data_IF_475656242863
#
_entry.id   IF_475656242863
#
_cell.length_a   1.000
_cell.length_b   1.000
_cell.length_c   1.000
_cell.angle_alpha   90.00
_cell.angle_beta   90.00
_cell.angle_gamma   90.00
#
_symmetry.space_group_name_H-M   'P 1'
#
loop_
_entity.id
_entity.type
_entity.pdbx_description
1 polymer ?
#
# COMPACT_ATOMS: atom_id res chain seq x y z
N UNK A 1 23.55 0.80 9.51
CA UNK A 1 22.20 0.68 10.78
C UNK A 1 22.82 -0.25 12.06
N UNK A 2 22.65 0.21 13.17
CA UNK A 2 22.56 -0.62 14.25
C UNK A 2 21.85 -2.02 14.30
N UNK A 3 22.35 -2.84 14.67
CA UNK A 3 20.92 -4.34 14.76
C UNK A 3 20.19 -4.30 15.44
N UNK A 4 20.19 -3.56 16.75
CA UNK A 4 18.82 -3.34 17.46
C UNK A 4 17.78 -2.38 16.99
N UNK A 5 18.52 -0.99 16.30
CA UNK A 5 17.20 -0.47 15.79
C UNK A 5 16.67 -1.28 14.60
N UNK A 6 16.78 -2.45 13.70
CA UNK A 6 16.24 -2.81 12.72
C UNK A 6 15.34 -4.05 13.69
N UNK A 7 15.95 -4.66 14.67
CA UNK A 7 14.87 -5.48 15.53
C UNK A 7 13.85 -4.75 16.21
N UNK A 8 14.16 -3.62 16.71
CA UNK A 8 13.19 -2.40 16.98
C UNK A 8 11.98 -2.16 15.84
N UNK A 9 12.47 -2.17 15.19
CA UNK A 9 11.57 -1.11 13.58
C UNK A 9 10.83 -2.71 13.27
N UNK A 10 11.37 -3.78 13.14
CA UNK A 10 10.64 -5.20 12.59
C UNK A 10 9.72 -5.45 13.68
N UNK A 11 10.18 -5.65 14.89
CA UNK A 11 8.92 -5.52 16.41
C UNK A 11 8.07 -4.97 16.30
N UNK A 12 7.83 -3.52 16.31
CA UNK A 12 7.10 -3.03 16.12
C UNK A 12 6.08 -2.65 15.27
N UNK A 13 6.75 -2.93 13.67
CA UNK A 13 6.49 -3.17 12.50
C UNK A 13 5.25 -4.84 12.52
N UNK A 14 5.49 -5.92 13.27
CA UNK A 14 4.68 -7.13 13.77
C UNK A 14 3.64 -6.49 15.04
N UNK A 15 3.80 -5.64 16.03
CA UNK A 15 3.24 -5.68 16.62
C UNK A 15 1.65 -5.11 16.02
N UNK A 16 2.06 -3.73 15.18
CA UNK A 16 1.21 -3.48 14.47
C UNK A 16 0.08 -4.17 14.06
N UNK A 17 0.73 -5.17 13.21
CA UNK A 17 0.18 -5.87 12.31
C UNK A 17 -0.84 -6.96 13.20
N UNK A 18 0.29 -7.32 14.40
CA UNK A 18 -1.16 -8.19 15.10
C UNK A 18 -2.13 -7.57 15.52
N UNK A 19 -1.45 -6.35 16.57
CA UNK A 19 -2.81 -5.72 16.99
C UNK A 19 -3.73 -4.75 15.77
N UNK A 20 -3.65 -4.62 14.96
CA UNK A 20 -4.67 -3.88 14.07
C UNK A 20 -5.09 -4.52 12.58
N UNK A 21 -4.61 -5.82 13.00
CA UNK A 21 -4.68 -6.36 11.45
C UNK A 21 -5.16 -8.13 11.92
N UNK A 22 -3.82 -8.93 12.63
CA UNK A 22 -4.59 -10.72 13.10
C UNK A 22 -5.67 -10.59 14.21
N UNK A 23 -5.52 -9.72 14.84
CA UNK A 23 -6.65 -9.67 16.05
C UNK A 23 -7.59 -8.97 16.20
N UNK A 24 -8.25 -8.22 15.40
CA UNK A 24 -9.59 -7.32 15.14
C UNK A 24 -10.71 -8.14 14.11
N UNK A 25 -11.97 -7.72 14.10
CA UNK A 25 -12.86 -8.19 13.43
C UNK A 25 -12.70 -8.08 11.72
N UNK A 26 -13.45 -8.69 10.81
CA UNK A 26 -12.94 -9.02 9.58
C UNK A 26 -13.46 -7.13 8.96
N UNK A 27 -14.86 -6.81 9.30
CA UNK A 27 -15.03 -6.18 9.08
C UNK A 27 -14.48 -4.34 9.52
N UNK A 28 -14.11 -4.31 10.44
CA UNK A 28 -13.34 -3.23 11.18
C UNK A 28 -12.00 -3.11 10.15
N UNK A 29 -11.59 -4.10 9.69
CA UNK A 29 -10.21 -4.29 8.47
C UNK A 29 -11.04 -3.79 7.35
N UNK A 30 -11.78 -3.58 7.14
CA UNK A 30 -12.35 -3.35 5.63
C UNK A 30 -12.94 -1.66 5.64
N UNK A 31 -13.36 -1.75 7.23
CA UNK A 31 -13.88 0.09 7.28
C UNK A 31 -12.54 0.80 7.34
N UNK A 32 -11.51 0.18 7.60
CA UNK A 32 -10.05 1.32 8.13
C UNK A 32 -9.88 1.36 6.29
N UNK A 33 -9.98 0.04 5.56
CA UNK A 33 -9.08 0.01 3.87
C UNK A 33 -10.00 1.30 3.56
N UNK A 34 -11.35 1.11 3.43
CA UNK A 34 -12.21 2.02 3.14
C UNK A 34 -12.06 3.73 3.22
N UNK A 35 -11.76 3.83 4.78
CA UNK A 35 -11.51 4.92 4.98
C UNK A 35 -10.07 5.59 3.97
N UNK A 36 -9.07 4.78 4.42
CA UNK A 36 -8.00 5.31 3.25
C UNK A 36 -7.91 5.53 1.86
N UNK A 37 -9.07 4.57 1.18
CA UNK A 37 -8.55 4.52 -0.08
C UNK A 37 -9.63 6.22 -0.55
N UNK A 38 -10.80 6.39 0.38
CA UNK A 38 -11.73 7.31 0.38
C UNK A 38 -11.61 8.86 0.11
N UNK A 39 -10.21 8.93 1.39
CA UNK A 39 -9.59 9.77 1.66
C UNK A 39 -8.12 9.90 0.59
N UNK A 40 -7.80 8.86 -0.23
CA UNK A 40 -6.54 9.17 -1.25
C UNK A 40 -7.78 9.62 -2.76
N UNK A 41 -8.59 9.04 -3.08
CA UNK A 41 -9.91 9.47 -3.66
C UNK A 41 -9.93 11.14 -3.97
N UNK A 42 -10.81 11.83 -2.96
CA UNK A 42 -10.89 12.78 -2.39
C UNK A 42 -9.63 13.90 -2.51
N UNK A 43 -8.70 13.21 -2.38
CA UNK A 43 -7.58 13.94 -2.62
C UNK A 43 -7.22 13.84 -4.37
N UNK A 44 -7.21 12.80 -4.90
CA UNK A 44 -7.29 12.94 -6.25
C UNK A 44 -7.92 13.84 -7.10
N UNK A 45 -9.69 14.14 -6.86
CA UNK A 45 -10.58 14.40 -7.03
C UNK A 45 -10.14 15.66 -7.93
N UNK A 46 -9.74 16.74 -7.10
CA UNK A 46 -9.41 17.86 -8.17
C UNK A 46 -8.33 18.06 -8.66
N UNK A 47 -7.40 17.10 -8.91
CA UNK A 47 -6.15 16.76 -9.58
C UNK A 47 -6.15 17.00 -10.61
N UNK A 48 -5.79 18.06 -11.78
CA UNK A 48 -6.07 17.99 -13.07
C UNK A 48 -4.44 17.08 -13.67
N UNK A 49 -4.63 16.60 -14.97
CA UNK A 49 -3.99 15.68 -15.65
C UNK A 49 -2.37 16.55 -15.85
N UNK A 50 -2.14 17.52 -16.09
CA UNK A 50 -1.15 18.35 -15.60
C UNK A 50 -0.38 18.72 -14.80
N UNK A 51 -1.26 18.47 -13.13
CA UNK A 51 -0.80 19.16 -12.44
C UNK A 51 -0.37 17.26 -12.12
N UNK A 52 -0.38 16.41 -11.91
CA UNK A 52 -0.76 14.88 -11.31
C UNK A 52 1.06 14.38 -12.37
N UNK A 53 1.24 14.73 -13.20
CA UNK A 53 2.17 14.96 -14.22
C UNK A 53 3.31 15.40 -13.85
N UNK A 54 3.89 16.28 -13.23
CA UNK A 54 4.58 17.49 -12.64
C UNK A 54 5.19 16.99 -11.72
N UNK A 55 6.79 17.02 -12.23
CA UNK A 55 7.95 17.14 -11.27
C UNK A 55 7.67 18.18 -10.32
N UNK A 56 7.29 17.77 -8.72
CA UNK A 56 7.20 18.65 -7.75
C UNK A 56 8.69 18.92 -6.61
N UNK A 57 9.37 17.58 -6.88
CA UNK A 57 10.37 17.89 -5.81
C UNK A 57 11.31 16.50 -6.97
N UNK A 58 12.58 17.75 -7.05
CA UNK A 58 13.55 16.15 -7.74
C UNK A 58 13.96 14.85 -7.26
N UNK A 59 14.20 13.98 -8.10
CA UNK A 59 14.10 12.85 -7.22
C UNK A 59 13.18 12.18 -6.83
N UNK A 60 11.98 12.84 -6.60
CA UNK A 60 10.69 12.05 -6.21
C UNK A 60 9.55 11.74 -6.96
N UNK A 61 8.83 11.12 -6.69
CA UNK A 61 7.56 10.29 -8.23
C UNK A 61 6.53 11.53 -7.66
N UNK A 62 6.38 12.05 -9.17
CA UNK A 62 5.25 12.54 -9.38
C UNK A 62 3.59 12.19 -8.56
N UNK A 63 2.69 12.69 -8.35
CA UNK A 63 1.57 12.10 -8.30
C UNK A 63 0.87 11.29 -9.59
N UNK A 64 1.20 11.24 -10.49
CA UNK A 64 0.63 10.72 -11.52
C UNK A 64 1.33 9.17 -10.92
N UNK A 65 2.94 8.96 -11.14
CA UNK A 65 3.57 8.03 -10.44
C UNK A 65 3.29 7.30 -9.88
N UNK A 66 2.82 8.03 -8.71
CA UNK A 66 2.45 7.47 -7.39
C UNK A 66 1.25 6.82 -7.35
N UNK A 67 0.31 7.36 -8.45
CA UNK A 67 -0.83 6.33 -8.80
C UNK A 67 -0.43 5.01 -9.41
N UNK A 68 0.26 5.29 -10.50
CA UNK A 68 0.80 3.94 -11.59
C UNK A 68 1.09 3.05 -10.54
N UNK A 69 1.85 3.27 -9.36
CA UNK A 69 2.37 2.45 -8.69
C UNK A 69 1.42 1.40 -7.63
N UNK A 70 0.69 2.43 -7.66
CA UNK A 70 -0.77 1.89 -5.98
C UNK A 70 -1.06 0.98 -7.73
N UNK A 71 -1.48 1.11 -8.86
CA UNK A 71 -2.41 0.47 -9.59
C UNK A 71 -1.53 -0.95 -9.65
N UNK A 72 -0.58 -0.92 -9.81
CA UNK A 72 0.78 -1.70 -10.29
C UNK A 72 0.78 -2.47 -9.05
N UNK A 73 0.67 -2.32 -7.87
CA UNK A 73 0.95 -3.40 -6.82
C UNK A 73 -0.16 -3.47 -6.01
N UNK A 74 -1.59 -2.89 -6.39
CA UNK A 74 -2.60 -3.35 -5.67
C UNK A 74 -3.60 -4.38 -6.76
N UNK A 75 -3.14 -4.30 -7.40
CA UNK A 75 -3.80 -5.19 -8.74
C UNK A 75 -3.16 -6.54 -8.21
N UNK A 76 -1.92 -7.01 -8.57
CA UNK A 76 -1.62 -8.00 -8.11
C UNK A 76 -1.74 -8.50 -6.39
N UNK A 77 -2.05 -7.25 -5.60
CA UNK A 77 -2.01 -8.26 -3.99
C UNK A 77 -3.66 -8.05 -3.92
N UNK A 78 -4.89 -7.95 -4.99
CA UNK A 78 -6.04 -8.21 -4.46
C UNK A 78 -5.85 -9.63 -5.51
N UNK A 79 -5.12 -10.36 -6.33
CA UNK A 79 -5.43 -12.16 -6.13
C UNK A 79 -4.36 -12.31 -5.22
N UNK A 80 -2.97 -11.93 -4.66
CA UNK A 80 -3.11 -12.46 -3.35
C UNK A 80 -3.42 -12.53 -1.97
N UNK A 81 -4.66 -11.82 -1.87
CA UNK A 81 -5.63 -11.89 -1.02
C UNK A 81 -6.62 -13.06 -0.84
N UNK A 82 -6.98 -13.32 -3.07
CA UNK A 82 -8.24 -13.69 -3.14
C UNK A 82 -7.37 -15.31 -3.00
N UNK A 83 -6.16 -15.38 -2.86
CA UNK A 83 -5.59 -17.23 -2.60
C UNK A 83 -5.45 -17.34 -1.32
N UNK A 84 -5.32 -15.82 -0.25
CA UNK A 84 -5.34 -16.38 1.21
C UNK A 84 -6.67 -16.69 1.80
N UNK A 85 -7.69 -16.05 0.67
CA UNK A 85 -9.31 -15.80 1.28
C UNK A 85 -9.61 -17.68 0.71
N UNK A 86 -8.61 -18.60 0.02
CA UNK A 86 -8.90 -19.85 -0.64
C UNK A 86 -7.94 -20.73 0.00
N UNK A 87 -7.36 -20.58 1.20
CA UNK A 87 -7.11 -21.17 1.78
C UNK A 87 -5.50 -21.43 1.52
N UNK A 88 -4.70 -21.01 0.50
CA UNK A 88 -3.42 -21.41 -0.87
C UNK A 88 -2.53 -20.11 -0.32
N UNK A 89 -0.98 -20.08 0.33
CA UNK A 89 -0.16 -19.14 -0.14
C UNK A 89 0.14 -19.33 -1.79
N UNK A 90 0.16 -17.56 -1.62
CA UNK A 90 0.23 -16.90 -3.22
C UNK A 90 1.71 -17.49 -3.78
N UNK A 91 1.86 -17.66 -5.20
CA UNK A 91 2.74 -18.23 -6.04
C UNK A 91 3.26 -16.94 -5.98
N UNK A 92 4.83 -17.68 -6.38
CA UNK A 92 5.50 -16.72 -6.78
C UNK A 92 6.34 -15.78 -6.11
N UNK A 93 7.30 -14.71 -5.93
CA UNK A 93 8.01 -13.91 -5.16
C UNK A 93 7.07 -12.79 -4.94
N UNK A 94 7.45 -12.44 -3.40
CA UNK A 94 6.30 -11.15 -2.72
C UNK A 94 6.38 -9.64 -4.22
N UNK A 95 5.27 -9.05 -4.28
CA UNK A 95 5.16 -8.11 -5.21
C UNK A 95 6.51 -6.72 -4.42
N UNK A 96 7.07 -6.61 -5.86
CA UNK A 96 8.53 -5.76 -5.18
C UNK A 96 7.71 -4.39 -5.14
N UNK A 97 8.65 -3.67 -3.53
CA UNK A 97 8.30 -2.41 -3.48
C UNK A 97 8.06 -0.92 -4.34
N UNK A 98 8.80 -1.37 -5.12
CA UNK A 98 8.97 -0.28 -5.98
C UNK A 98 8.62 0.13 -7.52
N UNK A 99 7.37 -1.44 -7.19
CA UNK A 99 7.11 -1.87 -8.26
C UNK A 99 5.73 -0.42 -9.51
N UNK A 100 6.43 -0.38 -10.96
CA UNK A 100 5.51 0.68 -11.51
C UNK A 100 5.43 -0.12 -12.68
N UNK A 101 4.98 0.14 -13.75
CA UNK A 101 4.61 0.03 -15.13
C UNK A 101 5.81 0.74 -15.50
N UNK A 102 6.02 0.12 -16.91
CA UNK A 102 7.27 0.02 -17.98
C UNK A 102 7.09 1.98 -18.43
N UNK A 103 6.23 2.50 -18.69
CA UNK A 103 5.97 4.04 -18.85
C UNK A 103 4.47 4.22 -18.09
N UNK A 104 5.05 4.51 -16.92
CA UNK A 104 4.36 5.29 -15.81
C UNK A 104 3.13 6.69 -16.76
N UNK A 105 4.07 7.66 -16.96
CA UNK A 105 3.40 8.84 -17.73
C UNK A 105 2.73 8.76 -18.88
N UNK A 106 2.93 7.63 -19.54
CA UNK A 106 2.15 7.72 -20.89
C UNK A 106 0.86 6.76 -20.61
N UNK A 107 0.13 6.52 -19.54
CA UNK A 107 -1.14 6.05 -18.84
C UNK A 107 -1.84 7.58 -19.09
N UNK A 108 -3.24 7.21 -19.83
CA UNK A 108 -4.04 8.67 -19.71
C UNK A 108 -4.38 8.67 -17.81
N UNK A 109 -4.53 9.88 -17.82
CA UNK A 109 -4.42 10.17 -16.35
C UNK A 109 -6.23 9.54 -15.96
N UNK A 110 -6.80 10.05 -16.63
CA UNK A 110 -8.52 9.00 -16.20
C UNK A 110 -8.53 7.92 -16.16
N UNK A 111 -8.07 7.44 -17.44
CA UNK A 111 -8.02 5.98 -17.09
C UNK A 111 -7.14 5.20 -16.13
N UNK A 112 -5.99 5.81 -15.63
CA UNK A 112 -4.96 5.79 -14.62
C UNK A 112 -6.10 5.58 -13.30
N UNK A 113 -6.44 6.42 -12.85
CA UNK A 113 -7.96 6.66 -12.11
C UNK A 113 -8.78 5.73 -11.97
N UNK A 114 -9.20 5.60 -13.24
CA UNK A 114 -11.09 5.01 -13.06
C UNK A 114 -9.94 3.23 -12.75
N UNK A 115 -9.34 2.98 -13.23
CA UNK A 115 -8.98 1.72 -12.97
C UNK A 115 -8.36 1.61 -11.65
N UNK A 116 -7.71 2.54 -10.82
CA UNK A 116 -7.66 2.43 -9.12
C UNK A 116 -8.57 2.00 -8.54
N UNK A 117 -9.78 3.15 -8.98
CA UNK A 117 -11.31 3.13 -8.76
C UNK A 117 -12.00 1.55 -8.65
N UNK A 118 -11.55 1.30 -9.62
CA UNK A 118 -11.97 -0.28 -9.51
C UNK A 118 -11.71 -1.39 -9.24
N UNK A 119 -10.41 -1.55 -9.04
CA UNK A 119 -9.33 -2.11 -8.18
C UNK A 119 -9.50 -1.79 -6.99
N UNK A 120 -10.00 -0.87 -6.10
CA UNK A 120 -10.30 -0.71 -4.83
C UNK A 120 -11.48 -1.15 -4.63
N UNK A 121 -12.89 -0.89 -5.54
CA UNK A 121 -14.24 -1.51 -5.18
C UNK A 121 -13.85 -3.03 -5.08
N UNK A 122 -12.79 -3.72 -6.23
CA UNK A 122 -13.08 -5.34 -5.68
C UNK A 122 -12.01 -5.79 -4.93
N UNK A 123 -11.28 -4.98 -4.22
CA UNK A 123 -10.54 -4.84 -2.66
C UNK A 123 -12.06 -5.25 -1.81
N UNK A 124 -12.59 -3.83 -1.94
CA UNK A 124 -13.86 -3.56 -0.59
C UNK A 124 -14.98 -4.69 -0.94
N UNK A 125 -15.31 -4.94 -1.91
CA UNK A 125 -16.13 -6.34 -2.20
C UNK A 125 -15.69 -7.36 -1.98
N UNK A 126 -14.01 -7.85 -1.96
CA UNK A 126 -13.46 -9.02 -1.66
C UNK A 126 -13.31 -9.29 -0.26
N UNK A 127 -13.44 -8.38 0.13
CA UNK A 127 -13.41 -8.16 2.02
C UNK A 127 -14.78 -8.54 3.15
N UNK A 128 -15.66 -7.47 1.96
CA UNK A 128 -17.00 -7.26 2.48
C UNK A 128 -17.85 -8.84 2.08
N UNK A 129 -17.16 -10.23 1.75
CA UNK A 129 -17.65 -11.47 1.02
C UNK A 129 -16.80 -11.95 2.10
N UNK A 130 -16.39 -11.85 2.91
CA UNK A 130 -15.48 -12.75 4.00
C UNK A 130 -16.03 -12.98 5.22
N UNK A 131 -16.89 -14.50 5.49
CA UNK A 131 -17.52 -14.24 6.56
C UNK A 131 -16.76 -14.00 8.13
N UNK A 132 -17.54 -13.95 9.11
CA UNK A 132 -17.14 -12.98 10.22
C UNK A 132 -15.94 -14.20 10.57
N UNK A 133 -16.48 -15.52 10.55
CA UNK A 133 -15.77 -16.56 11.58
C UNK A 133 -14.47 -17.62 10.56
N UNK A 134 -14.78 -16.77 9.72
CA UNK A 134 -13.37 -17.30 8.09
C UNK A 134 -11.79 -17.29 8.93
N UNK A 135 -11.48 -18.21 8.85
CA UNK A 135 -9.86 -18.02 9.54
C UNK A 135 -9.18 -19.13 8.25
N UNK A 136 -7.86 -19.40 8.05
CA UNK A 136 -6.91 -19.94 7.78
C UNK A 136 -5.55 -19.60 7.80
N UNK A 137 -4.99 -20.48 7.77
CA UNK A 137 -3.19 -20.66 8.16
C UNK A 137 -2.85 -20.36 7.32
N UNK A 138 -3.21 -19.89 6.28
CA UNK A 138 -2.63 -19.00 4.64
C UNK A 138 -1.71 -17.78 5.01
N UNK A 139 -0.73 -17.98 4.74
CA UNK A 139 -0.12 -16.83 4.77
C UNK A 139 0.59 -15.94 3.16
N UNK A 140 1.05 -14.68 2.97
CA UNK A 140 1.30 -14.11 2.17
C UNK A 140 2.92 -13.33 2.23
N UNK A 141 3.93 -13.67 1.54
CA UNK A 141 5.24 -12.90 1.45
C UNK A 141 4.75 -11.67 1.51
N UNK A 142 5.37 -10.25 2.20
CA UNK A 142 5.19 -9.03 1.57
C UNK A 142 6.49 -8.69 1.65
N UNK A 143 7.00 -7.61 1.37
CA UNK A 143 8.27 -6.61 1.08
C UNK A 143 7.60 -5.91 2.23
N UNK A 144 8.08 -5.50 3.39
CA UNK A 144 8.29 -4.11 3.92
C UNK A 144 9.04 -3.31 3.71
N UNK A 145 8.72 -1.99 4.09
CA UNK A 145 9.49 -0.67 3.47
C UNK A 145 8.73 0.06 4.91
N UNK A 146 10.09 0.28 6.01
CA UNK A 146 10.13 1.23 7.27
C UNK A 146 10.83 2.19 7.14
N UNK A 147 11.12 3.41 7.35
CA UNK A 147 12.16 4.57 7.48
C UNK A 147 12.71 4.00 9.40
N UNK A 148 14.23 4.08 9.30
CA UNK A 148 14.77 4.23 10.38
C UNK A 148 16.01 5.30 10.10
N UNK A 149 16.19 5.47 11.58
CA UNK A 149 17.49 6.60 11.44
C UNK A 149 18.89 5.48 11.03
N UNK A 150 19.53 5.72 10.62
CA UNK A 150 21.07 5.50 10.74
C UNK A 150 21.95 6.07 11.44
N UNK A 151 23.08 5.68 11.78
CA UNK A 151 24.48 5.91 12.72
C UNK A 151 24.82 7.44 12.88
N UNK A 152 24.29 7.97 12.03
CA UNK A 152 24.48 9.41 11.68
C UNK A 152 23.32 10.37 11.61
N UNK A 153 22.29 9.67 12.37
CA UNK A 153 20.52 9.88 12.46
C UNK A 153 19.79 10.49 11.13
N UNK A 154 20.51 9.64 9.90
CA UNK A 154 20.04 10.63 8.82
C UNK A 154 18.83 8.74 8.34
N UNK A 155 17.89 9.61 7.62
CA UNK A 155 16.75 8.33 7.62
C UNK A 155 16.94 7.63 6.26
N UNK A 156 17.02 6.53 6.90
CA UNK A 156 16.97 5.31 5.77
C UNK A 156 16.25 4.14 5.47
N UNK A 157 15.86 3.42 4.28
CA UNK A 157 14.87 2.56 4.25
C UNK A 157 15.30 1.31 4.44
N UNK A 158 14.74 0.62 5.60
CA UNK A 158 14.81 -0.66 5.99
C UNK A 158 13.67 -1.71 4.68
N UNK A 159 14.54 -2.57 4.63
CA UNK A 159 13.52 -3.77 3.52
C UNK A 159 13.49 -4.80 4.00
N UNK A 160 12.49 -5.87 4.14
CA UNK A 160 12.42 -7.41 4.25
C UNK A 160 11.62 -8.00 4.51
N UNK A 161 11.41 -9.37 4.30
CA UNK A 161 10.46 -10.23 4.31
C UNK A 161 9.29 -10.03 5.14
N UNK A 162 8.44 -10.18 5.48
CA UNK A 162 7.57 -10.73 6.40
C UNK A 162 6.39 -11.61 5.63
N UNK A 163 5.59 -12.72 6.58
CA UNK A 163 5.08 -13.41 6.11
C UNK A 163 3.36 -13.31 6.89
N UNK A 164 3.06 -12.53 6.37
CA UNK A 164 1.36 -11.83 6.87
C UNK A 164 -0.10 -12.82 7.04
N UNK A 165 -0.77 -12.87 7.75
CA UNK A 165 -2.16 -13.24 7.92
C UNK A 165 -2.93 -12.76 6.50
N UNK A 166 -4.41 -13.39 6.76
CA UNK A 166 -4.52 -12.41 5.37
C UNK A 166 -5.54 -10.88 6.10
N UNK A 167 -5.79 -10.50 7.20
CA UNK A 167 -6.22 -9.81 7.57
C UNK A 167 -5.09 -8.67 8.12
N UNK A 168 -3.61 -8.95 8.56
CA UNK A 168 -2.74 -8.75 8.41
C UNK A 168 -2.15 -7.72 7.28
N UNK A 169 -2.23 -8.93 6.13
CA UNK A 169 -1.90 -8.60 4.26
C UNK A 169 -2.87 -7.35 4.29
N UNK A 170 -4.33 -7.74 4.53
CA UNK A 170 -5.35 -6.60 4.34
C UNK A 170 -5.23 -5.14 4.59
N UNK A 171 -4.75 -5.20 5.84
CA UNK A 171 -4.22 -3.83 6.55
C UNK A 171 -3.19 -2.91 5.94
N UNK A 172 -2.55 -4.00 5.13
CA UNK A 172 -1.24 -3.49 4.78
C UNK A 172 -1.61 -2.17 3.48
N UNK A 173 -2.62 -2.23 2.95
CA UNK A 173 -3.36 -1.48 2.29
C UNK A 173 -3.53 0.06 2.49
N UNK A 174 -4.12 -0.09 3.43
CA UNK A 174 -4.42 0.96 4.61
C UNK A 174 -3.04 2.13 4.55
N UNK A 175 -2.05 1.17 4.87
CA UNK A 175 -0.58 2.13 5.34
C UNK A 175 -0.55 2.51 4.05
N UNK A 176 -0.03 1.18 3.17
CA UNK A 176 0.71 2.06 1.61
C UNK A 176 0.04 2.81 0.87
N UNK A 177 -1.26 3.19 1.64
CA UNK A 177 -2.11 4.44 0.77
C UNK A 177 -2.03 5.51 1.56
N UNK A 178 -2.11 5.67 3.13
CA UNK A 178 -1.78 6.49 3.80
C UNK A 178 -0.25 7.37 3.58
N UNK A 179 0.97 6.25 3.69
CA UNK A 179 2.46 6.62 2.79
C UNK A 179 2.09 7.06 1.86
N UNK A 180 1.63 7.10 0.70
CA UNK A 180 2.07 7.34 -0.35
C UNK A 180 0.60 8.99 -0.79
N UNK A 181 -0.17 9.03 -0.10
CA UNK A 181 -0.76 10.11 0.06
C UNK A 181 -0.67 11.17 0.49
N UNK A 182 0.58 10.51 1.73
CA UNK A 182 1.71 11.49 2.31
C UNK A 182 2.48 12.26 1.05
N UNK A 183 3.04 11.29 0.47
CA UNK A 183 3.96 11.20 -0.39
C UNK A 183 3.48 12.19 -1.33
N UNK A 184 1.82 12.17 -1.88
CA UNK A 184 1.67 13.28 -2.76
C UNK A 184 0.90 14.19 -2.29
N UNK A 185 0.79 14.81 -1.22
CA UNK A 185 0.29 15.87 -0.56
C UNK A 185 1.49 16.54 -0.76
N UNK A 186 2.87 16.39 -0.30
CA UNK A 186 4.02 16.95 -0.55
C UNK A 186 4.50 16.88 -1.71
N UNK A 187 4.35 16.49 -2.59
CA UNK A 187 4.74 16.91 -4.33
C UNK A 187 3.66 18.06 -4.24
N UNK A 188 2.41 17.44 -4.64
CA UNK A 188 1.66 19.06 -4.69
C UNK A 188 1.46 20.34 -4.32
N UNK A 189 2.05 19.90 -2.83
CA UNK A 189 2.42 21.37 -1.90
C UNK A 189 3.49 22.03 -2.31
N UNK A 190 4.85 21.09 -3.06
CA UNK A 190 6.07 21.96 -3.50
C UNK A 190 4.93 22.51 -5.08
N UNK A 191 4.32 22.38 -5.91
CA UNK A 191 4.11 22.53 -6.83
C UNK A 191 3.06 23.94 -6.84
N UNK A 192 2.88 24.49 -5.78
CA UNK A 192 1.93 25.19 -5.63
C UNK A 192 2.62 26.38 -4.83
N UNK A 193 4.01 26.46 -5.08
CA UNK A 193 5.04 27.24 -4.50
C UNK A 193 6.21 28.09 -5.85
#
# INVERSE_FOLDING_TARGET
MKPEAVDEAKAKAREYFKTRGSLVPAASIRERVADAFGTLDAFLEPIAPAIAARAGIPGEWTIHEIVDHLVETHRPGLDELRCLLDGRRPPGEPIPAGLQSSSPLHRPWPSLRAELDRIHREILRTLAAVPPDFATDARAPIVMVVNVADENGRVVPLHWVEDLDWKAYAIVWRLHVIDHLKQARKVHAALAR
#
